data_IF_848058208627
#
_entry.id   IF_848058208627
#
_cell.length_a   1.000
_cell.length_b   1.000
_cell.length_c   1.000
_cell.angle_alpha   90.00
_cell.angle_beta   90.00
_cell.angle_gamma   90.00
#
_symmetry.space_group_name_H-M   'P 1'
#
loop_
_entity.id
_entity.type
_entity.pdbx_description
1 polymer ?
#
# COMPACT_ATOMS: atom_id res chain seq x y z
N UNK A 1 0.79 -8.28 1.87
CA UNK A 1 -0.46 -8.38 2.19
C UNK A 1 -0.67 -7.43 2.92
N UNK A 2 -1.11 -6.19 3.28
CA UNK A 2 -1.05 -5.13 4.29
C UNK A 2 -2.85 -4.41 4.13
N UNK A 3 -2.93 -4.08 5.23
CA UNK A 3 -4.03 -3.20 5.80
C UNK A 3 -3.74 -1.14 6.00
N UNK A 4 -4.33 -0.49 4.97
CA UNK A 4 -3.44 0.46 5.08
C UNK A 4 -3.56 1.40 6.43
N UNK A 5 -2.90 1.66 7.29
CA UNK A 5 -3.35 2.28 8.69
C UNK A 5 -3.31 3.68 8.95
N UNK A 6 -2.15 4.20 8.22
CA UNK A 6 -1.87 5.61 8.03
C UNK A 6 -1.34 5.98 6.75
N UNK A 7 -1.44 7.95 6.27
CA UNK A 7 -1.65 7.83 4.98
C UNK A 7 -0.62 9.12 5.11
N UNK A 8 0.34 10.03 4.22
CA UNK A 8 0.97 11.14 4.35
C UNK A 8 1.18 11.79 2.72
N UNK A 9 0.37 12.48 2.25
CA UNK A 9 0.55 12.76 0.85
C UNK A 9 1.83 13.81 1.44
N UNK A 10 2.90 13.53 0.53
CA UNK A 10 4.00 14.89 -0.04
C UNK A 10 3.90 14.78 -1.31
N UNK A 11 5.00 15.82 -1.62
CA UNK A 11 5.76 16.07 -3.12
C UNK A 11 6.84 15.99 -3.08
N UNK A 12 7.86 15.38 -3.88
CA UNK A 12 9.27 15.44 -4.34
C UNK A 12 9.75 17.02 -4.85
N UNK A 13 10.91 17.51 -4.42
CA UNK A 13 11.46 18.68 -4.78
C UNK A 13 10.92 19.24 -6.17
N UNK A 14 10.64 18.75 -7.20
CA UNK A 14 10.23 19.26 -8.23
C UNK A 14 8.55 18.95 -8.62
N UNK A 15 7.84 18.87 -6.91
CA UNK A 15 6.34 18.90 -7.40
C UNK A 15 5.81 18.07 -7.82
N UNK A 16 6.67 16.66 -7.67
CA UNK A 16 5.56 15.72 -8.38
C UNK A 16 4.65 15.06 -6.79
N UNK A 17 3.29 14.60 -7.20
CA UNK A 17 2.85 13.88 -5.60
C UNK A 17 3.07 12.38 -5.54
N UNK A 18 3.41 12.52 -4.10
CA UNK A 18 3.86 10.71 -3.73
C UNK A 18 3.20 11.04 -2.44
N UNK A 19 3.46 9.38 -1.97
CA UNK A 19 3.52 9.10 -0.55
C UNK A 19 3.52 8.63 -0.09
N UNK A 20 3.86 8.84 1.44
CA UNK A 20 4.35 7.50 2.42
C UNK A 20 3.19 6.97 3.25
N UNK A 21 2.96 5.88 3.00
CA UNK A 21 1.98 5.13 4.30
C UNK A 21 2.75 4.42 4.74
N UNK A 22 1.89 3.49 5.97
CA UNK A 22 1.86 2.80 6.95
C UNK A 22 1.33 1.58 6.84
N UNK A 23 1.72 0.52 6.59
CA UNK A 23 0.21 -0.75 6.48
C UNK A 23 0.62 -1.82 7.53
N UNK A 24 -0.18 -2.20 8.45
CA UNK A 24 -0.67 -3.58 9.13
C UNK A 24 -0.22 -4.85 8.29
N UNK A 25 -0.09 -5.89 8.58
CA UNK A 25 -0.32 -7.11 8.52
C UNK A 25 0.65 -8.33 9.74
N UNK A 26 -0.22 -9.73 9.59
CA UNK A 26 0.03 -10.63 10.56
C UNK A 26 1.17 -10.99 10.98
N UNK A 27 2.58 -9.83 10.67
CA UNK A 27 3.95 -9.68 11.02
C UNK A 27 4.34 -8.96 11.75
N UNK A 28 3.62 -7.23 11.53
CA UNK A 28 3.37 -6.26 12.31
C UNK A 28 3.40 -5.07 11.52
N UNK A 29 3.32 -4.09 11.91
CA UNK A 29 3.57 -1.91 10.90
C UNK A 29 4.90 -2.64 9.76
N UNK A 30 4.90 -1.85 9.09
CA UNK A 30 6.16 -1.50 7.61
C UNK A 30 5.49 -0.55 6.85
N UNK A 31 6.66 0.30 7.07
CA UNK A 31 6.71 1.85 5.96
C UNK A 31 6.27 1.19 4.74
N UNK A 32 5.64 1.90 3.93
CA UNK A 32 5.78 1.80 2.12
C UNK A 32 5.71 3.39 1.64
N UNK A 33 6.27 3.46 0.34
CA UNK A 33 6.31 4.35 -0.19
C UNK A 33 6.16 3.95 -1.69
N UNK A 34 4.78 5.21 -2.16
CA UNK A 34 4.86 5.13 -3.33
C UNK A 34 5.13 6.39 -3.70
N UNK A 35 6.24 6.49 -4.52
CA UNK A 35 6.80 7.22 -5.50
C UNK A 35 6.20 7.50 -6.41
N UNK A 36 5.97 8.80 -7.29
CA UNK A 36 5.43 9.36 -8.02
C UNK A 36 4.95 8.98 -9.46
N UNK A 37 5.40 7.38 -10.12
CA UNK A 37 4.81 6.78 -10.66
C UNK A 37 4.00 5.89 -9.87
N UNK A 38 4.48 5.25 -8.94
CA UNK A 38 3.46 4.17 -8.32
C UNK A 38 2.35 5.02 -7.34
N UNK A 39 2.40 6.59 -7.25
CA UNK A 39 1.06 6.93 -6.22
C UNK A 39 0.17 7.33 -7.31
N UNK A 40 0.67 7.88 -8.96
CA UNK A 40 -0.43 7.99 -10.11
C UNK A 40 -0.43 7.12 -10.39
N UNK A 41 -0.45 6.05 -10.41
CA UNK A 41 -1.27 4.60 -10.75
C UNK A 41 -2.50 4.14 -9.85
N UNK A 42 -1.94 4.30 -8.54
CA UNK A 42 -2.55 3.60 -7.65
C UNK A 42 -2.95 4.09 -6.17
N UNK A 43 -2.97 5.53 -6.06
CA UNK A 43 -3.22 6.22 -5.20
C UNK A 43 -4.63 6.76 -5.04
N UNK A 44 -5.17 6.65 -5.83
CA UNK A 44 -6.43 6.72 -6.08
C UNK A 44 -7.20 5.14 -5.31
N UNK A 45 -6.62 4.35 -4.96
CA UNK A 45 -6.90 2.98 -4.54
C UNK A 45 -6.80 2.91 -2.66
N UNK A 46 -6.13 3.69 -2.71
CA UNK A 46 -5.51 3.56 -1.02
C UNK A 46 -6.68 4.09 0.04
N UNK A 47 -8.07 4.02 -0.29
CA UNK A 47 -8.96 5.19 -0.06
C UNK A 47 -9.26 4.36 1.90
N UNK A 48 -8.31 3.03 2.45
CA UNK A 48 -8.46 1.99 3.61
C UNK A 48 -10.01 0.95 3.30
N UNK A 49 -9.66 0.74 4.82
CA UNK A 49 -10.98 -0.42 5.06
C UNK A 49 -11.28 -1.90 4.23
N UNK A 50 -9.81 -1.51 3.33
CA UNK A 50 -9.97 -2.98 2.63
C UNK A 50 -8.27 -3.46 2.66
N UNK A 51 -8.21 -4.97 2.52
CA UNK A 51 -6.81 -5.52 2.37
C UNK A 51 -5.86 -5.22 0.70
N UNK A 52 -5.11 -4.75 0.90
CA UNK A 52 -4.05 -4.57 -0.47
C UNK A 52 -3.46 -5.67 -0.67
N UNK A 53 -2.74 -5.92 -1.96
CA UNK A 53 -1.53 -6.91 -2.19
C UNK A 53 -0.67 -5.74 -2.37
N UNK A 54 0.46 -5.77 -2.44
CA UNK A 54 1.87 -4.66 -2.61
C UNK A 54 2.50 -5.37 -2.64
N UNK A 55 3.38 -5.11 -3.75
CA UNK A 55 4.72 -5.63 -4.81
C UNK A 55 5.65 -4.09 -4.74
N UNK A 56 7.17 -5.05 -4.07
CA UNK A 56 7.94 -3.78 -4.30
C UNK A 56 9.26 -4.69 -4.08
N UNK A 57 10.12 -3.45 -3.66
CA UNK A 57 11.74 -3.49 -3.47
C UNK A 57 11.84 -3.42 -1.66
N UNK A 58 11.86 -4.23 -0.86
CA UNK A 58 12.30 -3.87 0.66
C UNK A 58 13.48 -3.58 0.77
N UNK A 59 13.96 -2.59 1.44
CA UNK A 59 14.55 -1.39 1.64
C UNK A 59 15.30 -1.79 2.99
N UNK A 60 16.00 -2.17 4.33
CA UNK A 60 16.01 -1.80 5.57
C UNK A 60 17.21 -0.96 5.92
N UNK A 61 16.92 -0.21 6.72
CA UNK A 61 17.52 1.11 7.04
C UNK A 61 17.64 0.91 8.60
N UNK A 62 18.44 1.01 9.49
CA UNK A 62 18.56 1.46 10.74
C UNK A 62 17.79 -0.06 11.54
N UNK A 63 17.16 -1.30 10.86
CA UNK A 63 16.42 -2.32 11.53
C UNK A 63 14.84 -1.55 11.22
N UNK A 64 14.62 -1.28 10.19
CA UNK A 64 13.01 -0.54 9.70
C UNK A 64 12.97 -0.65 8.25
N UNK A 65 11.97 -1.74 8.30
CA UNK A 65 12.28 -1.99 6.55
C UNK A 65 11.05 -1.12 6.18
N UNK A 66 11.42 -0.53 5.09
CA UNK A 66 10.31 0.14 4.43
C UNK A 66 9.99 -0.49 2.68
N UNK A 67 9.25 -0.29 2.29
CA UNK A 67 8.66 -0.85 1.05
C UNK A 67 8.23 -0.06 0.34
N UNK A 68 9.37 0.17 -1.06
CA UNK A 68 9.09 0.98 -2.38
C UNK A 68 8.19 0.06 -3.28
N UNK A 69 6.68 0.76 -3.10
CA UNK A 69 6.17 -0.01 -3.86
C UNK A 69 5.95 0.31 -5.20
N UNK A 70 6.00 -0.98 -6.13
CA UNK A 70 5.42 -1.22 -7.90
C UNK A 70 4.46 -1.17 -8.30
N UNK A 71 3.78 -1.79 -7.02
CA UNK A 71 2.29 -2.40 -7.77
C UNK A 71 1.24 -2.40 -6.51
N UNK A 72 0.23 -2.58 -6.92
CA UNK A 72 -0.30 -2.14 -5.96
C UNK A 72 -2.22 -2.95 -6.17
N UNK A 73 -2.70 -4.00 -5.46
CA UNK A 73 -4.00 -4.54 -5.73
C UNK A 73 -4.98 -4.33 -4.75
N UNK A 74 -6.39 -4.18 -4.38
CA UNK A 74 -7.54 -4.56 -3.74
C UNK A 74 -7.76 -5.87 -3.35
N UNK A 75 -7.79 -6.22 -2.51
CA UNK A 75 -7.95 -7.40 -2.11
C UNK A 75 -9.83 -7.10 -1.86
N UNK A 76 -10.60 -7.60 -2.73
CA UNK A 76 -12.03 -7.72 -2.98
C UNK A 76 -12.37 -9.12 -2.79
N UNK A 77 -13.37 -8.98 -1.63
CA UNK A 77 -14.11 -10.72 -1.88
C UNK A 77 -14.70 -10.99 -3.13
N UNK A 78 -14.55 -11.85 -3.49
CA UNK A 78 -15.53 -12.29 -4.40
C UNK A 78 -16.56 -12.77 -3.36
N UNK A 79 -17.87 -12.29 -3.84
CA UNK A 79 -19.14 -12.74 -3.60
C UNK A 79 -19.56 -14.58 -2.92
N UNK A 80 -19.56 -15.08 -2.19
CA UNK A 80 -19.78 -16.55 -1.98
C UNK A 80 -20.95 -16.39 -1.98
N UNK A 81 -21.46 -16.52 -3.52
CA UNK A 81 -23.20 -17.31 -3.61
C UNK A 81 -22.96 -18.32 -3.04
N UNK A 82 -23.96 -18.20 -1.82
CA UNK A 82 -24.73 -19.20 -1.32
C UNK A 82 -24.26 -21.01 -2.38
N UNK A 83 -24.13 -21.92 -1.82
CA UNK A 83 -24.69 -23.01 -2.38
C UNK A 83 -25.84 -23.41 -1.26
N UNK A 84 -27.12 -23.43 -1.69
CA UNK A 84 -28.23 -24.14 -1.07
C UNK A 84 -28.08 -25.06 -2.30
N UNK A 85 -28.25 -26.42 -1.62
CA UNK A 85 -28.93 -27.73 -2.57
C UNK A 85 -27.95 -28.84 -2.33
#
# INVERSE_FOLDING_TARGET
IGWLITEKFAETYNGQPMEFAVFEDLTGLYDATFFPEAFRRYGSLLTGGTPYILEGVVEEECGECTLTVSALEVVSQASSLRRAE
#
